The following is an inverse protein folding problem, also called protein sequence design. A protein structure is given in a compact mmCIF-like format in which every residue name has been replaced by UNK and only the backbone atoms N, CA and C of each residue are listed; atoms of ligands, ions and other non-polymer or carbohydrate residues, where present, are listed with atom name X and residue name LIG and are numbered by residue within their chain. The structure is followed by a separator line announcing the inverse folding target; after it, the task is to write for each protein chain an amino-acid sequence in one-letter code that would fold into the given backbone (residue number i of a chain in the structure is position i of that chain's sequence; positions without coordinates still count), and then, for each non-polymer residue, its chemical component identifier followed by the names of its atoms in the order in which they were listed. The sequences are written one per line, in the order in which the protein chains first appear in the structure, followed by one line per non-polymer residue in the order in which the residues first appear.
data_IF_038807471807
#
_entry.id   IF_038807471807
#
_cell.length_a   1.000
_cell.length_b   1.000
_cell.length_c   1.000
_cell.angle_alpha   90.00
_cell.angle_beta   90.00
_cell.angle_gamma   90.00
#
_symmetry.space_group_name_H-M   'P 1'
#
loop_
_entity.id
_entity.type
_entity.pdbx_description
1 polymer ?
#
# COMPACT_ATOMS: atom_id res chain seq x y z
N UNK A 1 -63.74 -20.81 -1.33
CA UNK A 1 -64.62 -19.68 -2.53
C UNK A 1 -63.45 -19.27 -3.75
N UNK A 2 -63.70 -19.59 -4.84
CA UNK A 2 -62.46 -19.25 -6.15
C UNK A 2 -60.87 -19.10 -6.16
N UNK A 3 -60.31 -19.68 -7.06
CA UNK A 3 -60.24 -20.19 -8.19
C UNK A 3 -59.06 -20.64 -8.55
N UNK A 4 -58.06 -21.91 -8.91
CA UNK A 4 -56.75 -22.19 -9.45
C UNK A 4 -57.66 -21.31 -10.95
N UNK A 5 -56.27 -21.28 -11.89
CA UNK A 5 -55.94 -20.88 -13.23
C UNK A 5 -54.78 -21.47 -13.97
N UNK A 6 -55.02 -22.70 -14.32
CA UNK A 6 -54.72 -23.54 -15.36
C UNK A 6 -54.18 -22.46 -16.45
N UNK A 7 -52.95 -22.81 -16.54
CA UNK A 7 -52.52 -22.43 -18.34
C UNK A 7 -52.45 -23.08 -19.13
N UNK A 8 -53.15 -23.31 -20.32
CA UNK A 8 -52.92 -24.19 -21.64
C UNK A 8 -51.87 -23.63 -22.25
N UNK A 9 -51.04 -24.81 -22.73
CA UNK A 9 -49.73 -25.02 -23.91
C UNK A 9 -50.78 -24.61 -25.33
N UNK A 10 -49.91 -24.01 -25.88
CA UNK A 10 -50.29 -24.47 -27.36
C UNK A 10 -48.75 -24.38 -27.95
N UNK A 11 -49.07 -24.47 -28.89
CA UNK A 11 -47.25 -25.11 -29.54
C UNK A 11 -47.24 -24.72 -30.99
N UNK A 12 -45.35 -24.22 -30.97
CA UNK A 12 -44.83 -23.87 -32.65
C UNK A 12 -44.91 -22.37 -33.26
N UNK A 13 -43.46 -21.91 -33.00
CA UNK A 13 -44.02 -21.13 -34.27
C UNK A 13 -41.95 -20.90 -34.17
N UNK A 14 -41.01 -21.17 -35.48
CA UNK A 14 -39.62 -21.41 -35.98
C UNK A 14 -38.75 -20.54 -35.26
N UNK A 15 -37.42 -21.23 -35.37
CA UNK A 15 -36.53 -20.26 -35.12
C UNK A 15 -36.02 -19.94 -35.98
N UNK A 16 -36.30 -18.55 -36.16
CA UNK A 16 -35.59 -17.59 -37.05
C UNK A 16 -33.99 -17.10 -36.91
N UNK A 17 -33.22 -17.48 -37.78
CA UNK A 17 -32.09 -17.73 -37.91
C UNK A 17 -31.71 -15.83 -38.08
N UNK A 18 -30.87 -15.39 -37.60
CA UNK A 18 -30.55 -14.25 -37.72
C UNK A 18 -28.91 -13.95 -38.68
N UNK A 19 -29.31 -13.53 -40.00
CA UNK A 19 -28.22 -13.83 -40.91
C UNK A 19 -27.69 -12.35 -40.37
N UNK A 20 -26.42 -11.95 -39.85
CA UNK A 20 -25.87 -10.92 -40.02
C UNK A 20 -25.01 -10.42 -41.17
N UNK A 21 -25.60 -9.35 -42.00
CA UNK A 21 -25.00 -8.59 -42.98
C UNK A 21 -23.80 -7.75 -42.26
N UNK A 22 -22.81 -8.59 -43.46
CA UNK A 22 -21.64 -7.67 -43.28
C UNK A 22 -21.77 -7.41 -44.79
N UNK A 23 -20.97 -6.04 -45.09
CA UNK A 23 -20.53 -5.23 -46.27
C UNK A 23 -19.29 -5.60 -47.03
N UNK A 24 -19.87 -5.73 -48.25
CA UNK A 24 -19.32 -6.19 -49.41
C UNK A 24 -18.25 -5.32 -49.51
N UNK A 25 -17.04 -5.64 -50.12
CA UNK A 25 -15.61 -5.24 -50.17
C UNK A 25 -15.70 -5.45 -51.50
N UNK A 26 -15.36 -4.97 -52.53
CA UNK A 26 -15.01 -4.80 -53.91
C UNK A 26 -14.01 -6.05 -54.14
N UNK A 27 -13.82 -6.64 -55.47
CA UNK A 27 -12.82 -7.12 -55.46
C UNK A 27 -11.69 -6.76 -56.13
N UNK A 28 -10.14 -6.70 -56.11
CA UNK A 28 -8.83 -6.57 -56.85
C UNK A 28 -8.97 -7.77 -57.60
N UNK A 29 -8.55 -7.72 -59.07
CA UNK A 29 -7.81 -8.41 -60.11
C UNK A 29 -6.69 -8.63 -59.98
N UNK A 30 -5.92 -10.25 -58.75
CA UNK A 30 -5.29 -10.50 -58.74
C UNK A 30 -5.12 -12.38 -59.10
N UNK A 31 -4.85 -12.72 -60.38
CA UNK A 31 -5.10 -13.81 -60.78
C UNK A 31 -4.65 -15.01 -60.00
N UNK A 32 -3.27 -14.77 -59.04
CA UNK A 32 -2.37 -15.68 -59.11
C UNK A 32 -2.29 -16.18 -56.91
N UNK A 33 -3.31 -15.32 -56.77
CA UNK A 33 -3.56 -15.47 -54.89
C UNK A 33 -4.43 -16.11 -54.74
N UNK A 34 -4.06 -17.63 -54.22
CA UNK A 34 -5.33 -18.45 -53.40
C UNK A 34 -5.65 -17.67 -52.28
N UNK A 35 -7.37 -17.54 -51.90
CA UNK A 35 -7.66 -17.11 -51.23
C UNK A 35 -7.22 -17.45 -49.77
N UNK A 36 -7.07 -16.76 -48.95
CA UNK A 36 -6.50 -17.40 -47.19
C UNK A 36 -7.20 -17.71 -46.60
N UNK A 37 -7.39 -18.88 -46.30
CA UNK A 37 -8.11 -19.46 -45.50
C UNK A 37 -8.66 -18.93 -44.15
N UNK A 38 -9.75 -18.32 -44.03
CA UNK A 38 -10.09 -17.40 -42.48
C UNK A 38 -10.85 -18.79 -41.55
N UNK A 39 -10.00 -19.08 -41.01
CA UNK A 39 -10.44 -20.46 -39.75
C UNK A 39 -10.67 -19.46 -38.66
N UNK A 40 -11.44 -19.79 -37.99
CA UNK A 40 -12.57 -19.43 -36.90
C UNK A 40 -11.04 -19.15 -35.79
N UNK A 41 -10.89 -18.03 -34.36
CA UNK A 41 -9.63 -18.32 -33.94
C UNK A 41 -10.02 -19.61 -32.83
N UNK A 42 -9.02 -20.39 -32.53
CA UNK A 42 -9.00 -21.05 -31.91
C UNK A 42 -9.44 -20.98 -30.49
N UNK A 43 -10.54 -20.65 -29.47
CA UNK A 43 -10.74 -19.98 -28.34
C UNK A 43 -11.81 -21.06 -27.48
N UNK A 44 -11.76 -21.11 -26.03
CA UNK A 44 -12.74 -21.87 -25.44
C UNK A 44 -14.48 -21.35 -25.48
N UNK A 45 -15.39 -21.65 -25.46
CA UNK A 45 -16.65 -21.10 -25.36
C UNK A 45 -16.95 -20.44 -24.19
N UNK A 46 -17.78 -19.32 -24.24
CA UNK A 46 -17.58 -18.13 -22.84
C UNK A 46 -18.91 -19.24 -21.91
N UNK A 47 -20.13 -19.24 -22.64
CA UNK A 47 -20.82 -19.71 -22.07
C UNK A 47 -21.34 -20.62 -21.12
N UNK A 48 -20.28 -21.97 -21.38
CA UNK A 48 -20.30 -23.12 -20.83
C UNK A 48 -19.53 -23.20 -19.62
N UNK A 49 -20.21 -24.17 -18.76
CA UNK A 49 -19.86 -24.63 -17.16
C UNK A 49 -18.56 -24.78 -17.47
N UNK A 50 -17.11 -24.62 -18.09
CA UNK A 50 -15.85 -25.34 -18.14
C UNK A 50 -15.10 -24.45 -16.99
N UNK A 51 -13.71 -25.01 -16.51
CA UNK A 51 -12.66 -24.15 -15.67
C UNK A 51 -12.19 -23.33 -17.50
N UNK A 52 -11.93 -24.02 -18.46
CA UNK A 52 -11.76 -22.90 -19.27
C UNK A 52 -12.27 -21.86 -19.85
N UNK A 53 -13.84 -21.93 -19.85
CA UNK A 53 -14.84 -20.79 -19.90
C UNK A 53 -14.47 -20.01 -19.09
N UNK A 54 -14.22 -20.78 -17.25
CA UNK A 54 -13.97 -19.50 -16.69
C UNK A 54 -12.76 -18.48 -16.51
N UNK A 55 -11.64 -19.06 -17.39
CA UNK A 55 -10.32 -18.38 -17.56
C UNK A 55 -10.74 -17.27 -18.94
N UNK A 56 -11.66 -17.77 -19.90
CA UNK A 56 -11.83 -17.01 -20.74
C UNK A 56 -12.59 -15.67 -20.76
N UNK A 57 -13.59 -16.16 -19.89
CA UNK A 57 -14.78 -15.01 -18.68
C UNK A 57 -13.65 -13.68 -18.12
N UNK A 58 -12.31 -14.21 -17.33
CA UNK A 58 -11.45 -13.54 -16.47
C UNK A 58 -10.87 -12.62 -17.40
N UNK A 59 -10.34 -13.32 -18.78
CA UNK A 59 -9.42 -12.41 -20.37
C UNK A 59 -10.05 -11.58 -20.38
N UNK A 60 -11.80 -11.75 -20.92
CA UNK A 60 -12.71 -10.86 -20.95
C UNK A 60 -12.62 -9.55 -20.00
N UNK A 61 -12.52 -10.20 -18.99
CA UNK A 61 -12.85 -9.13 -17.50
C UNK A 61 -11.94 -7.98 -17.62
N UNK A 62 -10.51 -8.78 -17.49
CA UNK A 62 -9.08 -8.20 -17.84
C UNK A 62 -9.13 -7.33 -18.96
N UNK A 63 -9.64 -7.85 -20.38
CA UNK A 63 -10.24 -6.88 -21.39
C UNK A 63 -10.53 -5.58 -21.07
N UNK A 64 -11.84 -5.72 -20.26
CA UNK A 64 -12.50 -4.69 -20.02
C UNK A 64 -11.83 -3.67 -19.19
N UNK A 65 -11.17 -4.00 -18.55
CA UNK A 65 -10.01 -2.82 -17.31
C UNK A 65 -9.10 -2.48 -18.72
N UNK A 66 -8.27 -3.33 -19.62
CA UNK A 66 -7.48 -2.43 -19.99
C UNK A 66 -8.12 -1.56 -20.66
N UNK A 67 -8.82 -1.62 -21.67
CA UNK A 67 -9.89 -1.19 -22.31
C UNK A 67 -10.40 0.23 -22.07
N UNK A 68 -10.49 0.41 -20.59
CA UNK A 68 -11.25 1.73 -20.14
C UNK A 68 -10.26 2.44 -20.12
N UNK A 69 -11.09 4.26 -20.57
CA UNK A 69 -10.40 4.93 -20.88
C UNK A 69 -9.89 5.53 -19.84
N UNK A 70 -10.11 6.06 -18.65
CA UNK A 70 -9.58 6.86 -17.47
C UNK A 70 -9.42 5.92 -16.03
N UNK A 71 -8.93 6.97 -15.54
CA UNK A 71 -8.05 5.66 -14.39
C UNK A 71 -9.49 5.50 -12.95
N UNK A 72 -10.44 6.40 -13.16
CA UNK A 72 -11.43 6.31 -12.65
C UNK A 72 -12.47 5.00 -12.87
N UNK A 73 -12.61 4.78 -14.36
CA UNK A 73 -13.10 3.88 -14.83
C UNK A 73 -12.40 2.34 -14.37
N UNK A 74 -11.27 2.11 -14.42
CA UNK A 74 -10.49 1.16 -14.52
C UNK A 74 -10.45 0.85 -12.80
N UNK A 75 -10.45 1.82 -12.15
CA UNK A 75 -10.53 1.21 -10.70
C UNK A 75 -12.06 1.31 -10.10
N UNK A 76 -13.17 1.68 -10.67
CA UNK A 76 -14.54 1.12 -10.76
C UNK A 76 -15.02 -0.33 -10.81
N UNK A 77 -14.11 -0.90 -12.44
CA UNK A 77 -14.88 -1.73 -12.84
C UNK A 77 -13.71 -3.09 -11.97
N UNK A 78 -12.26 -2.13 -11.69
CA UNK A 78 -11.74 -3.55 -10.53
C UNK A 78 -12.21 -3.74 -9.23
N UNK A 79 -12.62 -2.68 -8.61
CA UNK A 79 -13.60 -2.28 -6.99
C UNK A 79 -14.61 -2.98 -7.38
N UNK A 80 -15.51 -3.11 -8.37
CA UNK A 80 -17.74 -3.70 -8.79
C UNK A 80 -17.73 -4.92 -7.80
N UNK A 81 -16.61 -5.55 -7.72
CA UNK A 81 -16.82 -7.43 -7.40
C UNK A 81 -16.91 -7.22 -6.19
N UNK A 82 -17.19 -7.02 -5.20
CA UNK A 82 -17.48 -6.91 -3.70
C UNK A 82 -17.89 -8.63 -3.06
N UNK A 83 -16.62 -9.31 -2.76
CA UNK A 83 -16.01 -10.39 -2.14
C UNK A 83 -15.30 -10.35 -0.68
N UNK A 84 -15.95 -11.56 0.02
CA UNK A 84 -14.98 -11.64 1.60
C UNK A 84 -13.49 -11.52 1.02
N UNK A 85 -13.04 -10.71 1.34
CA UNK A 85 -11.26 -10.54 1.92
C UNK A 85 -11.09 -10.27 2.93
N UNK A 86 -9.69 -10.59 3.47
CA UNK A 86 -8.98 -10.71 4.36
C UNK A 86 -8.79 -9.14 4.76
N UNK A 87 -9.19 -8.17 5.96
CA UNK A 87 -8.71 -7.11 6.79
C UNK A 87 -7.68 -7.14 6.89
N UNK A 88 -6.05 -6.22 6.77
CA UNK A 88 -5.00 -6.53 7.54
C UNK A 88 -4.97 -4.92 7.99
N UNK A 89 -4.41 -4.78 9.20
CA UNK A 89 -4.08 -4.02 9.98
C UNK A 89 -2.62 -3.46 9.66
N UNK A 90 -2.57 -2.58 9.65
CA UNK A 90 -0.80 -2.28 9.49
C UNK A 90 -0.30 -2.10 11.34
N UNK A 91 -1.31 -1.51 11.82
CA UNK A 91 -1.05 -1.31 13.66
C UNK A 91 -1.49 -2.61 13.80
N UNK A 92 -1.26 -4.05 14.02
CA UNK A 92 -1.43 -4.91 14.83
C UNK A 92 -0.61 -5.38 16.11
N UNK A 93 -1.32 -6.36 16.81
CA UNK A 93 -0.77 -6.67 17.86
C UNK A 93 -0.68 -8.32 18.02
N UNK A 94 -0.37 -8.81 16.64
CA UNK A 94 0.17 -10.46 16.22
C UNK A 94 1.59 -10.66 16.30
N UNK A 95 1.75 -11.47 16.82
CA UNK A 95 3.27 -11.91 16.81
C UNK A 95 3.93 -12.76 15.46
N UNK A 96 4.64 -12.31 15.05
CA UNK A 96 5.33 -12.09 13.97
C UNK A 96 4.84 -11.84 12.52
N UNK A 97 4.24 -10.64 12.95
CA UNK A 97 3.18 -10.35 11.62
C UNK A 97 4.32 -9.74 10.38
N UNK A 98 5.10 -9.22 10.64
CA UNK A 98 5.78 -8.82 10.03
C UNK A 98 6.68 -9.67 8.88
N UNK A 99 6.35 -10.71 9.38
CA UNK A 99 6.71 -12.32 7.92
C UNK A 99 5.26 -12.71 6.87
N UNK A 100 4.08 -12.39 8.39
CA UNK A 100 3.35 -12.83 7.23
C UNK A 100 3.04 -11.76 6.14
N UNK A 101 3.08 -11.05 6.49
CA UNK A 101 2.99 -9.57 5.84
C UNK A 101 3.76 -9.11 4.49
N UNK A 102 5.29 -9.32 4.37
CA UNK A 102 6.20 -10.01 3.34
C UNK A 102 5.57 -10.95 2.88
N UNK A 103 5.06 -11.84 2.87
CA UNK A 103 4.32 -12.91 1.78
C UNK A 103 3.00 -12.71 1.89
N UNK A 104 2.24 -11.97 1.99
CA UNK A 104 1.03 -11.24 1.30
C UNK A 104 1.51 -10.02 0.36
N UNK A 105 2.85 -9.06 0.61
CA UNK A 105 2.88 -8.01 -0.52
C UNK A 105 3.92 -8.86 -1.21
N UNK A 106 4.77 -9.49 -0.86
CA UNK A 106 6.12 -9.91 -2.26
C UNK A 106 7.15 -9.87 -1.80
N UNK A 107 7.34 -8.85 -0.28
CA UNK A 107 8.31 -8.32 0.30
C UNK A 107 9.68 -8.65 0.31
N UNK A 108 10.66 -8.00 0.24
CA UNK A 108 11.69 -8.59 0.80
C UNK A 108 12.14 -7.40 1.93
N UNK A 109 12.12 -7.64 3.42
CA UNK A 109 12.90 -6.61 4.42
C UNK A 109 14.16 -6.62 4.16
N UNK A 110 15.15 -5.53 4.18
CA UNK A 110 16.44 -5.48 4.37
C UNK A 110 16.78 -4.70 5.72
N UNK A 111 17.64 -4.91 6.44
CA UNK A 111 18.48 -4.49 7.62
C UNK A 111 19.02 -3.25 7.39
N UNK A 112 18.78 -2.13 7.68
CA UNK A 112 19.56 -0.82 7.51
C UNK A 112 18.74 0.42 6.00
N UNK A 113 19.18 1.24 6.26
CA UNK A 113 18.79 2.54 5.28
C UNK A 113 19.57 2.30 3.60
N UNK A 114 18.52 2.48 2.77
CA UNK A 114 19.54 2.54 1.29
C UNK A 114 20.19 4.19 1.22
N UNK A 115 21.14 3.51 0.66
CA UNK A 115 22.95 4.33 0.71
C UNK A 115 22.25 5.91 0.21
N UNK A 116 21.30 6.32 -0.88
CA UNK A 116 20.76 7.94 -0.94
C UNK A 116 20.29 8.10 0.28
N UNK A 117 19.37 7.55 1.30
CA UNK A 117 19.04 8.33 2.71
C UNK A 117 19.49 8.23 3.92
N UNK A 118 21.00 6.89 4.15
CA UNK A 118 21.90 6.99 5.04
C UNK A 118 22.39 8.41 5.45
N UNK A 119 22.09 8.90 7.01
CA UNK A 119 23.27 9.77 6.72
C UNK A 119 24.36 9.60 6.99
N UNK A 120 25.17 10.01 6.35
CA UNK A 120 26.71 10.19 5.92
C UNK A 120 27.46 11.29 6.83
N UNK A 121 28.87 11.41 7.03
CA UNK A 121 29.54 12.61 7.78
C UNK A 121 29.92 13.53 7.25
N UNK A 122 29.42 13.13 5.67
CA UNK A 122 29.10 15.30 5.08
C UNK A 122 28.02 15.55 5.22
N UNK A 123 26.85 14.99 5.17
CA UNK A 123 25.42 15.73 5.52
C UNK A 123 25.31 16.17 6.58
N UNK A 124 26.49 15.96 7.90
CA UNK A 124 26.28 16.51 9.07
C UNK A 124 27.05 18.06 9.00
N UNK A 125 28.31 17.86 8.01
CA UNK A 125 29.07 19.06 7.41
C UNK A 125 28.51 20.20 6.87
N UNK A 126 27.35 19.84 5.67
CA UNK A 126 26.33 20.84 5.31
C UNK A 126 26.02 21.88 6.30
N UNK A 127 25.88 23.03 5.68
CA UNK A 127 25.20 24.27 6.37
C UNK A 127 23.69 24.48 6.90
N UNK A 128 23.60 23.22 7.47
CA UNK A 128 22.35 23.26 8.26
C UNK A 128 22.93 23.76 9.81
N UNK A 129 21.92 24.71 10.35
CA UNK A 129 22.19 24.78 11.60
C UNK A 129 21.58 23.83 12.70
N UNK A 130 21.96 22.51 12.82
CA UNK A 130 21.50 21.81 13.86
C UNK A 130 20.99 22.26 14.99
N UNK A 131 21.71 22.99 15.91
CA UNK A 131 21.13 23.76 16.93
C UNK A 131 20.53 24.02 16.97
N UNK A 132 19.79 25.07 15.93
CA UNK A 132 18.50 25.44 15.71
C UNK A 132 17.57 24.15 16.01
N UNK A 133 17.81 23.67 14.64
CA UNK A 133 16.68 22.38 14.40
C UNK A 133 16.55 21.45 15.60
N UNK A 134 17.70 21.63 16.88
CA UNK A 134 17.79 20.39 18.10
C UNK A 134 16.63 21.47 18.46
N UNK A 135 16.90 22.52 18.90
CA UNK A 135 16.60 23.44 20.05
C UNK A 135 14.60 23.49 19.58
N UNK A 136 14.17 23.52 18.23
CA UNK A 136 12.87 23.68 17.58
C UNK A 136 12.38 22.41 17.90
N UNK A 137 12.99 21.06 17.97
CA UNK A 137 12.22 19.66 18.54
C UNK A 137 12.38 19.92 19.92
N UNK A 138 13.30 20.33 20.41
CA UNK A 138 13.37 20.30 22.09
C UNK A 138 12.21 21.31 22.52
N UNK A 139 11.92 22.03 22.10
CA UNK A 139 11.05 23.43 21.99
C UNK A 139 9.20 22.68 22.11
N UNK A 140 9.19 21.54 21.02
CA UNK A 140 8.12 21.27 20.33
C UNK A 140 7.90 19.91 21.42
N UNK A 141 9.15 19.29 21.72
CA UNK A 141 8.70 18.03 23.51
C UNK A 141 8.47 19.17 24.64
N UNK A 142 9.10 19.95 24.87
CA UNK A 142 8.94 20.41 25.92
C UNK A 142 7.23 21.20 26.25
N UNK A 143 6.71 21.87 24.43
CA UNK A 143 5.50 22.42 24.57
C UNK A 143 4.43 21.06 24.76
N UNK A 144 4.85 19.95 24.81
CA UNK A 144 3.43 18.64 24.19
C UNK A 144 3.68 17.97 26.00
N UNK A 145 4.48 17.76 26.29
CA UNK A 145 4.87 17.13 27.41
C UNK A 145 4.90 18.06 28.78
N UNK A 146 5.29 19.13 29.20
CA UNK A 146 5.52 19.72 30.05
C UNK A 146 4.77 21.36 30.42
N UNK A 147 4.80 22.29 29.03
CA UNK A 147 4.08 23.61 29.39
C UNK A 147 2.92 23.39 28.80
N UNK A 148 1.80 22.61 28.20
CA UNK A 148 0.71 22.66 27.89
C UNK A 148 -0.01 21.80 28.92
N UNK A 149 -0.84 22.60 29.20
CA UNK A 149 -1.57 21.65 30.70
C UNK A 149 -3.02 20.82 29.86
N UNK A 150 -2.61 19.66 30.30
CA UNK A 150 -3.92 18.95 29.64
C UNK A 150 -4.36 18.04 30.64
N UNK A 151 -5.63 17.47 30.36
CA UNK A 151 -6.58 17.05 31.14
C UNK A 151 -5.73 15.27 31.17
N UNK A 152 -6.05 14.60 31.94
CA UNK A 152 -5.40 13.38 32.72
C UNK A 152 -6.07 12.81 31.29
N UNK A 153 -5.19 12.00 30.40
CA UNK A 153 -5.50 11.14 29.55
C UNK A 153 -6.56 10.10 29.85
N UNK A 154 -7.74 9.25 28.97
CA UNK A 154 -8.18 8.33 29.51
C UNK A 154 -7.33 6.66 29.12
N UNK A 155 -7.55 5.83 30.01
CA UNK A 155 -6.72 4.50 29.63
C UNK A 155 -6.38 3.88 28.08
N UNK A 156 -5.61 4.11 27.70
CA UNK A 156 -5.07 3.50 26.05
C UNK A 156 -5.16 4.87 25.14
N UNK A 157 -5.27 5.88 26.06
CA UNK A 157 -5.00 6.73 24.92
C UNK A 157 -3.98 7.95 25.51
N UNK A 158 -3.03 7.40 25.80
CA UNK A 158 -1.94 8.13 26.22
C UNK A 158 -1.09 8.63 25.52
N UNK A 159 -1.10 8.01 24.13
CA UNK A 159 -0.21 8.18 22.87
C UNK A 159 -0.60 9.52 21.89
N UNK A 160 -2.31 9.59 22.44
CA UNK A 160 -2.67 10.45 21.54
C UNK A 160 -3.03 11.77 21.94
N UNK A 161 -2.58 12.22 23.35
CA UNK A 161 -2.57 13.43 23.74
C UNK A 161 -1.19 14.10 23.94
N UNK A 162 0.17 13.06 24.25
CA UNK A 162 1.26 13.67 24.19
C UNK A 162 2.27 13.07 22.74
N UNK A 163 2.71 11.79 22.52
CA UNK A 163 3.21 11.62 21.34
C UNK A 163 2.57 12.29 19.80
N UNK A 164 1.38 11.70 20.00
CA UNK A 164 0.49 12.03 18.50
C UNK A 164 0.68 13.66 17.98
N UNK A 165 0.25 14.81 19.38
CA UNK A 165 0.39 16.21 19.07
C UNK A 165 1.71 16.74 19.04
N UNK A 166 2.75 16.00 19.77
CA UNK A 166 4.36 16.21 19.21
C UNK A 166 4.84 15.85 17.96
N UNK A 167 4.22 15.12 17.23
CA UNK A 167 4.16 14.55 15.62
C UNK A 167 3.58 15.82 14.74
N UNK A 168 2.30 16.44 14.92
CA UNK A 168 1.55 16.90 14.20
C UNK A 168 2.09 18.01 14.48
N UNK A 169 3.04 18.28 15.50
CA UNK A 169 2.87 20.02 15.36
C UNK A 169 4.77 20.21 15.13
N UNK A 170 5.37 18.98 15.07
CA UNK A 170 6.73 18.83 15.04
C UNK A 170 6.85 18.53 12.96
N UNK A 171 5.85 18.07 12.32
CA UNK A 171 6.45 17.61 11.26
C UNK A 171 6.22 18.97 10.32
N UNK A 172 4.87 20.18 10.47
CA UNK A 172 4.71 21.15 10.20
C UNK A 172 5.72 22.01 9.93
N UNK A 173 6.01 22.18 11.12
CA UNK A 173 7.60 22.88 11.60
C UNK A 173 8.65 22.57 10.90
N UNK A 174 9.18 21.13 11.25
CA UNK A 174 10.50 21.17 10.31
C UNK A 174 10.26 21.09 8.46
N UNK A 175 9.29 20.99 8.11
CA UNK A 175 8.82 21.14 6.82
C UNK A 175 9.08 22.55 6.25
N UNK A 176 8.22 23.15 6.96
CA UNK A 176 8.73 25.42 6.59
C UNK A 176 10.14 25.31 7.12
N UNK A 177 11.08 25.13 7.95
CA UNK A 177 11.85 24.92 8.47
C UNK A 177 12.95 24.76 7.31
N UNK A 178 12.99 23.19 6.70
CA UNK A 178 13.52 22.67 5.58
C UNK A 178 13.01 23.24 4.33
N UNK A 179 12.04 24.25 4.21
CA UNK A 179 11.40 24.66 2.69
C UNK A 179 12.10 25.03 2.12
N UNK A 180 13.52 26.31 2.43
CA UNK A 180 14.53 26.73 2.16
C UNK A 180 15.50 26.12 0.90
N UNK A 181 15.39 24.91 1.82
CA UNK A 181 16.55 23.84 1.12
C UNK A 181 16.03 22.64 0.12
N UNK A 182 14.71 22.28 0.63
CA UNK A 182 14.03 21.59 -0.16
C UNK A 182 12.61 22.14 -0.45
N UNK A 183 12.68 23.10 -1.86
CA UNK A 183 11.98 23.72 -2.03
C UNK A 183 10.06 22.93 -2.80
N UNK A 184 10.64 21.51 -2.48
CA UNK A 184 9.32 20.66 -3.11
C UNK A 184 8.40 20.47 -1.47
N UNK A 185 8.68 20.51 -0.27
CA UNK A 185 8.36 20.67 0.53
C UNK A 185 7.58 22.19 0.85
N UNK A 186 7.53 22.78 0.46
CA UNK A 186 7.22 24.33 0.35
C UNK A 186 5.82 24.24 -0.53
N UNK A 187 5.28 24.92 -1.63
CA UNK A 187 4.41 25.28 -2.09
C UNK A 187 3.84 23.70 -3.12
N UNK A 188 4.78 23.30 -3.14
CA UNK A 188 4.21 21.66 -3.99
C UNK A 188 4.12 20.67 -3.16
N UNK A 189 3.75 20.64 -2.18
CA UNK A 189 3.57 19.52 -1.40
C UNK A 189 2.23 19.86 0.26
N UNK A 190 1.42 18.94 0.37
CA UNK A 190 0.57 19.20 0.97
C UNK A 190 1.05 17.93 2.25
N UNK A 191 0.65 18.48 3.48
CA UNK A 191 0.46 18.32 4.70
C UNK A 191 -0.92 17.61 5.00
N UNK A 192 -1.24 16.05 5.58
CA UNK A 192 -2.61 16.01 5.92
C UNK A 192 -2.51 15.12 7.16
N UNK A 193 -3.14 15.64 8.01
CA UNK A 193 -3.88 14.93 9.16
C UNK A 193 -4.85 13.83 9.19
N UNK A 194 -4.76 12.50 9.68
CA UNK A 194 -5.34 12.02 10.08
C UNK A 194 -5.72 11.30 8.21
N UNK A 195 -5.30 10.97 7.50
CA UNK A 195 -5.68 11.27 5.86
C UNK A 195 -6.20 9.27 6.08
N UNK A 196 -7.51 8.79 5.11
CA UNK A 196 -7.42 7.39 5.21
C UNK A 196 -6.56 7.14 3.98
N UNK A 197 -6.16 5.95 4.14
CA UNK A 197 -5.12 5.51 3.01
C UNK A 197 -5.64 3.80 3.00
N UNK A 198 -6.09 3.35 1.21
CA UNK A 198 -6.83 2.19 1.26
C UNK A 198 -5.95 1.62 -0.26
N UNK A 199 -6.06 0.25 -0.02
CA UNK A 199 -5.87 -0.56 -1.12
C UNK A 199 -6.25 -2.14 -1.36
N UNK A 200 -6.45 -2.17 -2.37
CA UNK A 200 -7.28 -3.81 -2.51
C UNK A 200 -6.42 -4.40 -3.29
N UNK A 201 -5.89 -5.47 -2.69
CA UNK A 201 -5.18 -6.21 -3.96
C UNK A 201 -5.66 -8.04 -3.84
N UNK A 202 -5.29 -8.94 -4.65
CA UNK A 202 -5.34 -10.25 -4.75
C UNK A 202 -3.96 -10.86 -4.79
N UNK A 203 -3.88 -12.18 -3.36
CA UNK A 203 -2.35 -12.65 -3.46
C UNK A 203 -2.82 -14.04 -3.10
N UNK A 204 -2.55 -15.57 -4.01
CA UNK A 204 -2.90 -16.85 -4.03
C UNK A 204 -4.42 -16.88 -3.74
N UNK A 205 -4.71 -18.30 -4.34
CA UNK A 205 -5.72 -18.76 -4.50
C UNK A 205 -5.90 -20.22 -3.03
N UNK A 206 -7.24 -20.45 -3.04
CA UNK A 206 -7.37 -21.45 -1.90
C UNK A 206 -8.62 -22.02 -2.68
N UNK A 207 -8.63 -23.32 -2.14
CA UNK A 207 -9.79 -24.25 -2.50
C UNK A 207 -10.88 -24.38 -1.16
N UNK A 208 -11.94 -23.55 -1.65
CA UNK A 208 -13.30 -23.50 -0.38
C UNK A 208 -13.12 -24.85 -0.11
N UNK A 209 -13.22 -25.10 1.62
CA UNK A 209 -13.00 -26.24 2.36
C UNK A 209 -14.18 -26.53 2.75
N UNK A 210 -14.82 -26.07 2.57
CA UNK A 210 -17.46 -26.23 2.99
C UNK A 210 -17.65 -25.25 2.38
N UNK A 211 -18.78 -25.71 2.27
CA UNK A 211 -20.64 -25.40 2.22
C UNK A 211 -20.57 -25.37 0.66
N UNK A 212 -21.56 -24.55 0.02
CA UNK A 212 -22.10 -25.00 -1.20
C UNK A 212 -21.07 -25.13 -2.84
N UNK A 213 -19.89 -24.35 -2.15
CA UNK A 213 -18.75 -23.93 -3.26
C UNK A 213 -17.48 -24.55 -2.76
N UNK A 214 -18.02 -25.88 -2.30
CA UNK A 214 -16.78 -26.67 -1.88
C UNK A 214 -15.99 -27.05 -3.33
N UNK A 215 -14.53 -27.09 -3.31
CA UNK A 215 -13.83 -27.91 -4.25
C UNK A 215 -13.76 -27.02 -5.22
N UNK A 216 -13.96 -25.71 -5.01
CA UNK A 216 -13.85 -24.93 -5.89
C UNK A 216 -12.66 -23.76 -5.95
N UNK A 217 -12.22 -23.28 -6.78
CA UNK A 217 -10.67 -22.45 -6.56
C UNK A 217 -11.47 -21.01 -6.13
N UNK A 218 -10.99 -20.14 -5.04
CA UNK A 218 -11.21 -18.90 -4.68
C UNK A 218 -10.00 -18.33 -4.78
N UNK A 219 -10.01 -16.74 -5.52
CA UNK A 219 -8.68 -16.22 -4.66
C UNK A 219 -8.81 -15.56 -3.65
N UNK A 220 -7.77 -15.32 -3.35
CA UNK A 220 -7.45 -14.44 -1.52
C UNK A 220 -7.27 -13.09 -2.17
N UNK A 221 -8.15 -12.63 -1.64
CA UNK A 221 -8.64 -11.09 -1.56
C UNK A 221 -8.48 -10.29 -0.16
N UNK A 222 -7.20 -9.03 0.21
CA UNK A 222 -6.74 -8.39 0.95
C UNK A 222 -7.31 -6.97 0.67
N UNK A 223 -7.53 -6.36 2.13
CA UNK A 223 -7.65 -5.14 2.12
C UNK A 223 -6.77 -4.47 3.11
N UNK A 224 -6.29 -3.05 2.86
CA UNK A 224 -5.77 -2.32 3.99
C UNK A 224 -6.82 -0.95 3.70
N UNK A 225 -6.94 -1.25 5.28
CA UNK A 225 -7.46 0.31 5.60
C UNK A 225 -6.91 0.77 6.61
N UNK A 226 -5.76 1.95 6.46
CA UNK A 226 -4.93 2.45 7.58
C UNK A 226 -5.14 4.20 7.46
N UNK A 227 -4.56 4.20 8.87
CA UNK A 227 -4.88 6.11 8.90
C UNK A 227 -3.33 6.51 9.57
N UNK A 228 -2.68 7.03 8.82
CA UNK A 228 -1.45 7.37 8.88
C UNK A 228 -1.64 8.68 9.76
N UNK A 229 -1.09 9.14 10.55
CA UNK A 229 -1.09 10.63 11.90
C UNK A 229 -0.98 11.87 10.81
N UNK A 230 0.30 11.44 10.11
CA UNK A 230 0.52 12.44 9.08
C UNK A 230 1.07 12.09 7.70
N UNK A 231 0.78 12.49 6.68
CA UNK A 231 1.42 12.10 5.31
C UNK A 231 1.67 13.69 5.06
N UNK A 232 3.04 13.33 3.61
CA UNK A 232 3.24 14.34 2.71
C UNK A 232 3.20 14.22 1.57
N UNK A 233 2.49 14.61 1.03
CA UNK A 233 2.48 14.23 -0.77
C UNK A 233 2.86 15.38 -1.59
N UNK A 234 3.02 14.83 -2.63
CA UNK A 234 3.80 15.94 -3.98
C UNK A 234 3.38 15.14 -4.94
N UNK A 235 3.72 16.59 -6.08
CA UNK A 235 3.23 16.51 -7.18
C UNK A 235 4.36 15.34 -8.20
N UNK A 236 5.27 15.32 -7.90
CA UNK A 236 6.49 14.73 -8.51
C UNK A 236 6.72 13.72 -7.84
N UNK A 237 7.34 12.48 -8.31
CA UNK A 237 7.90 10.97 -8.06
C UNK A 237 8.84 11.00 -7.21
N UNK A 238 9.31 10.48 -6.30
CA UNK A 238 10.60 10.74 -5.52
C UNK A 238 11.30 9.58 -6.72
N UNK A 239 12.87 10.10 -6.07
CA UNK A 239 13.62 8.93 -7.09
C UNK A 239 14.03 7.70 -6.14
N UNK A 240 14.29 6.73 -7.32
CA UNK A 240 14.18 5.20 -6.85
C UNK A 240 15.49 5.30 -6.18
N UNK A 241 15.43 4.18 -5.07
CA UNK A 241 16.33 4.06 -4.49
C UNK A 241 18.01 2.79 -4.67
N UNK A 242 16.88 2.03 -5.79
CA UNK A 242 17.74 0.67 -6.53
C UNK A 242 17.00 0.46 -7.92
N UNK A 243 17.10 -0.10 -8.68
CA UNK A 243 17.32 -0.57 -9.83
C UNK A 243 15.66 -1.26 -9.57
N UNK A 244 14.57 -1.10 -10.84
CA UNK A 244 13.21 -1.85 -10.91
C UNK A 244 13.68 -3.21 -10.32
N UNK A 245 15.10 -3.56 -11.50
CA UNK A 245 15.03 -5.25 -11.23
C UNK A 245 15.87 -5.60 -10.12
N UNK A 246 16.38 -4.87 -9.60
CA UNK A 246 16.70 -4.93 -7.95
C UNK A 246 16.13 -6.03 -7.10
N UNK A 247 16.36 -7.15 -6.80
CA UNK A 247 15.86 -8.57 -5.95
C UNK A 247 15.81 -8.06 -4.38
N UNK A 248 17.20 -7.72 -3.82
CA UNK A 248 17.15 -7.46 -2.39
C UNK A 248 17.91 -8.66 -2.30
N UNK A 249 18.88 -8.40 -0.99
CA UNK A 249 19.34 -9.18 -0.43
C UNK A 249 18.20 -10.24 0.47
N UNK A 250 18.05 -11.39 0.22
CA UNK A 250 16.99 -12.42 1.49
C UNK A 250 15.79 -12.80 0.63
N UNK A 251 15.41 -13.66 1.09
CA UNK A 251 14.36 -14.61 0.24
C UNK A 251 12.78 -13.83 1.11
N UNK A 252 12.11 -14.31 0.41
CA UNK A 252 10.08 -13.00 0.94
C UNK A 252 10.13 -14.52 1.93
N UNK A 253 9.52 -14.85 2.99
CA UNK A 253 9.14 -15.57 4.03
C UNK A 253 7.66 -16.27 3.44
N UNK A 254 7.80 -17.75 3.27
CA UNK A 254 6.48 -18.54 2.45
C UNK A 254 6.05 -18.89 3.80
N UNK A 255 4.80 -18.92 3.96
CA UNK A 255 4.11 -19.11 5.05
C UNK A 255 3.00 -20.06 4.49
N UNK A 256 3.03 -21.25 5.23
CA UNK A 256 2.84 -22.66 4.63
C UNK A 256 0.86 -22.78 5.22
N UNK A 257 0.90 -21.94 6.11
CA UNK A 257 -0.81 -21.65 6.44
C UNK A 257 -1.40 -20.85 5.92
N UNK A 258 -3.31 -21.05 5.61
CA UNK A 258 -3.79 -19.95 5.63
C UNK A 258 -3.88 -18.52 7.08
N UNK A 259 -4.14 -17.49 5.73
CA UNK A 259 -3.98 -16.37 6.88
C UNK A 259 -4.74 -16.13 8.11
N UNK A 260 -6.19 -16.93 8.16
CA UNK A 260 -6.75 -17.68 9.29
C UNK A 260 -6.41 -17.73 10.56
N UNK A 261 -4.95 -17.83 10.50
CA UNK A 261 -4.64 -18.86 11.65
C UNK A 261 -3.52 -17.44 12.14
N UNK A 262 -3.31 -16.03 11.69
CA UNK A 262 -3.28 -15.29 12.33
C UNK A 262 -4.50 -14.18 12.63
N UNK A 263 -4.54 -13.62 13.98
CA UNK A 263 -5.90 -12.85 14.01
C UNK A 263 -6.52 -12.05 12.81
N UNK A 264 -6.46 -12.49 11.97
CA UNK A 264 -6.82 -11.89 10.37
C UNK A 264 -8.06 -12.40 10.04
N UNK A 265 -8.97 -11.48 9.95
CA UNK A 265 -10.36 -11.74 9.93
C UNK A 265 -10.93 -11.43 8.45
N UNK A 266 -11.79 -12.36 7.69
CA UNK A 266 -12.54 -11.81 6.40
C UNK A 266 -13.60 -10.93 6.69
N UNK A 267 -13.89 -9.95 5.98
CA UNK A 267 -14.67 -8.97 6.00
C UNK A 267 -15.45 -8.84 4.37
N UNK A 268 -16.64 -8.46 4.06
CA UNK A 268 -17.52 -8.19 3.23
C UNK A 268 -17.73 -6.69 3.12
N UNK A 269 -17.05 -5.65 2.35
CA UNK A 269 -17.36 -3.94 2.13
C UNK A 269 -16.79 -3.38 0.81
N UNK A 270 -17.53 -2.51 0.57
CA UNK A 270 -16.49 -1.78 -0.58
C UNK A 270 -15.19 -1.70 -0.80
N UNK A 271 -14.77 -2.24 -1.88
CA UNK A 271 -12.99 -2.00 -2.47
C UNK A 271 -12.75 -0.92 -2.25
N UNK A 272 -11.88 -0.03 -1.73
CA UNK A 272 -11.19 0.97 -1.79
C UNK A 272 -9.68 0.86 -1.68
N UNK A 273 -9.52 1.56 -2.99
CA UNK A 273 -8.23 2.17 -3.30
C UNK A 273 -7.87 3.95 -3.04
N UNK A 274 -7.31 4.40 -2.42
CA UNK A 274 -7.37 6.13 -1.52
C UNK A 274 -5.92 6.04 -1.37
N UNK A 275 -5.88 7.36 -1.68
CA UNK A 275 -4.00 7.66 -1.72
C UNK A 275 -4.42 8.79 -0.12
N UNK A 276 -5.33 9.01 0.14
CA UNK A 276 -5.52 10.44 0.95
C UNK A 276 -6.36 11.61 0.41
N UNK A 277 -6.24 11.64 -1.37
CA UNK A 277 -6.70 12.56 -1.96
C UNK A 277 -7.56 11.87 -2.98
N UNK A 278 -8.10 12.48 -3.62
CA UNK A 278 -9.02 12.36 -5.16
C UNK A 278 -8.27 12.28 -5.98
N UNK A 279 -8.56 11.09 -7.43
CA UNK A 279 -7.77 10.96 -8.27
C UNK A 279 -7.44 12.60 -9.39
N UNK A 280 -8.46 13.01 -9.11
CA UNK A 280 -8.41 14.74 -9.89
C UNK A 280 -7.14 15.78 -9.22
N UNK A 281 -6.74 15.15 -7.78
CA UNK A 281 -5.71 15.88 -7.14
C UNK A 281 -4.23 15.85 -7.58
N UNK A 282 -3.56 16.97 -7.80
CA UNK A 282 -2.06 17.13 -8.90
C UNK A 282 -1.61 16.14 -7.68
N UNK A 283 -1.46 16.69 -6.44
CA UNK A 283 -0.60 16.21 -5.76
C UNK A 283 -0.67 14.21 -4.94
N UNK A 284 -0.36 13.44 -6.13
CA UNK A 284 -0.46 11.93 -6.29
C UNK A 284 0.52 11.05 -6.23
N UNK A 285 1.42 11.85 -5.58
CA UNK A 285 2.95 10.52 -5.32
C UNK A 285 3.19 11.32 -3.79
N UNK A 286 3.14 10.16 -2.86
CA UNK A 286 3.92 10.17 -1.30
C UNK A 286 5.30 10.58 -1.18
N UNK A 287 5.71 11.28 -0.07
CA UNK A 287 6.51 11.80 0.17
C UNK A 287 7.57 11.05 1.68
N UNK A 288 6.68 11.21 2.17
CA UNK A 288 6.88 10.42 3.75
C UNK A 288 5.71 10.77 4.94
N UNK A 289 5.28 8.98 5.24
CA UNK A 289 4.00 8.85 6.35
C UNK A 289 4.47 9.10 7.16
N UNK A 290 3.96 9.48 8.73
CA UNK A 290 3.92 9.64 10.12
C UNK A 290 3.22 8.94 10.60
N UNK A 291 3.58 7.80 11.39
CA UNK A 291 2.56 6.80 11.81
C UNK A 291 2.89 6.33 13.13
N UNK A 292 1.92 6.50 14.56
CA UNK A 292 2.17 6.31 15.99
C UNK A 292 1.40 4.51 16.21
N UNK A 293 2.34 3.89 16.98
CA UNK A 293 1.82 2.51 17.44
C UNK A 293 1.34 2.89 18.48
N UNK A 294 -0.24 2.19 18.68
CA UNK A 294 -1.14 2.42 19.46
C UNK A 294 -0.48 1.79 20.59
N UNK A 295 -1.28 2.47 22.16
CA UNK A 295 -0.81 1.85 23.37
C UNK A 295 -0.58 0.34 24.03
N UNK A 296 -1.55 -0.55 22.59
CA UNK A 296 -1.67 -1.77 22.97
C UNK A 296 0.06 -2.65 22.60
N UNK A 297 0.58 -1.98 22.29
CA UNK A 297 1.89 -2.34 21.21
C UNK A 297 3.27 -2.17 22.09
N UNK A 298 2.73 -0.63 23.20
CA UNK A 298 3.57 -0.68 23.75
C UNK A 298 5.04 -1.62 24.58
N UNK A 299 6.38 -0.82 24.22
CA UNK A 299 7.53 -1.81 24.26
C UNK A 299 7.60 -2.04 25.63
N UNK A 300 7.25 -1.06 27.19
CA UNK A 300 6.99 -1.52 28.36
C UNK A 300 5.81 -2.17 28.90
N UNK A 301 4.88 -2.77 27.91
CA UNK A 301 3.97 -3.76 28.08
C UNK A 301 4.50 -4.97 27.42
N UNK A 302 5.53 -5.28 26.34
CA UNK A 302 6.09 -5.95 25.66
C UNK A 302 7.17 -7.29 26.52
N UNK A 303 7.52 -6.01 27.10
CA UNK A 303 8.34 -6.48 28.33
C UNK A 303 7.89 -7.10 29.30
N UNK A 304 6.80 -6.39 29.89
CA UNK A 304 5.87 -7.08 31.05
C UNK A 304 5.74 -8.72 30.73
N UNK A 305 5.15 -8.41 29.37
CA UNK A 305 4.56 -10.10 28.61
C UNK A 305 5.40 -10.99 28.08
N UNK A 306 7.14 -10.90 28.56
CA UNK A 306 8.45 -11.36 28.47
C UNK A 306 8.10 -11.39 26.88
N UNK A 307 7.90 -10.36 26.06
CA UNK A 307 8.00 -10.66 24.31
C UNK A 307 9.12 -9.43 23.69
N UNK A 308 9.80 -9.54 23.96
CA UNK A 308 10.81 -8.81 24.18
C UNK A 308 11.49 -9.32 22.54
N UNK A 309 11.42 -10.09 21.80
CA UNK A 309 11.78 -10.34 20.49
C UNK A 309 10.62 -9.51 19.52
N UNK A 310 9.66 -9.55 20.02
CA UNK A 310 8.63 -8.74 19.34
C UNK A 310 8.33 -7.09 19.68
N UNK A 311 9.50 -6.17 20.00
CA UNK A 311 9.30 -5.03 20.28
C UNK A 311 9.31 -4.15 18.77
N UNK A 312 9.89 -4.94 17.64
CA UNK A 312 10.19 -4.28 16.51
C UNK A 312 9.61 -4.79 15.45
N UNK A 313 8.41 -6.22 15.92
CA UNK A 313 7.77 -6.57 14.89
C UNK A 313 6.61 -5.88 14.38
N UNK A 314 6.26 -5.03 15.89
CA UNK A 314 4.97 -4.06 14.99
C UNK A 314 5.17 -3.00 14.18
N UNK A 315 6.60 -2.22 14.67
CA UNK A 315 6.90 -1.33 13.69
C UNK A 315 7.05 -1.95 11.92
N UNK A 316 8.03 -2.85 11.59
CA UNK A 316 8.51 -3.61 10.71
C UNK A 316 6.90 -4.13 9.84
N UNK A 317 6.14 -4.98 10.67
CA UNK A 317 4.71 -4.85 10.14
C UNK A 317 3.52 -3.88 9.60
N UNK A 318 3.85 -2.77 10.45
CA UNK A 318 3.03 -1.33 10.04
C UNK A 318 4.14 -0.20 8.95
N UNK A 319 5.30 -0.38 8.96
CA UNK A 319 6.04 -0.12 7.84
C UNK A 319 5.37 -0.51 6.34
N UNK A 320 5.69 -2.08 6.45
CA UNK A 320 5.48 -3.22 5.03
C UNK A 320 4.27 -2.80 4.81
N UNK A 321 2.73 -3.29 5.97
CA UNK A 321 1.22 -2.84 5.43
C UNK A 321 1.11 -1.54 4.85
N UNK A 322 1.32 -0.57 5.65
CA UNK A 322 1.37 1.15 5.33
C UNK A 322 1.66 1.49 3.84
N UNK A 323 3.26 1.50 3.69
CA UNK A 323 3.90 1.75 2.28
C UNK A 323 3.56 0.64 1.51
N UNK A 324 3.19 -0.50 1.19
CA UNK A 324 2.89 -0.65 0.66
C UNK A 324 1.77 -0.61 0.06
N UNK A 325 0.54 -0.63 0.65
CA UNK A 325 -1.15 -0.15 0.43
C UNK A 325 -1.15 1.39 0.09
N UNK A 326 0.16 2.46 0.18
CA UNK A 326 0.19 3.44 0.00
C UNK A 326 0.78 3.81 -1.73
N UNK A 327 2.13 3.19 -1.59
CA UNK A 327 2.58 2.88 -2.95
C UNK A 327 2.30 2.04 -4.36
N UNK A 328 1.26 1.22 -3.53
CA UNK A 328 0.12 0.48 -4.61
C UNK A 328 -1.16 0.88 -4.90
N UNK A 329 -1.93 1.87 -4.24
CA UNK A 329 -2.76 2.88 -4.51
C UNK A 329 -1.90 3.97 -5.30
N UNK A 330 -1.49 4.99 -5.50
CA UNK A 330 -0.14 5.47 -6.24
C UNK A 330 -0.04 5.30 -7.42
N UNK A 331 0.43 3.65 -7.56
CA UNK A 331 0.62 2.94 -8.99
C UNK A 331 -0.70 2.91 -9.66
N UNK A 332 -1.70 2.54 -9.00
CA UNK A 332 -2.90 2.58 -9.39
C UNK A 332 -3.81 3.58 -9.93
N UNK A 333 -3.41 4.63 -9.17
CA UNK A 333 -3.73 6.15 -9.70
C UNK A 333 -2.94 6.70 -10.90
N UNK A 334 -1.79 5.49 -11.64
CA UNK A 334 -1.53 6.08 -12.92
C UNK A 334 -1.49 4.81 -13.85
N UNK A 335 -3.08 3.93 -13.45
CA UNK A 335 -3.69 3.20 -14.14
C UNK A 335 -2.59 1.70 -14.22
N UNK A 336 -1.11 1.72 -13.45
CA UNK A 336 -1.02 0.01 -13.30
C UNK A 336 -1.72 -0.62 -12.20
N UNK A 337 -1.76 -2.10 -12.62
CA UNK A 337 -2.64 -3.12 -11.79
C UNK A 337 -2.00 -4.22 -12.09
N UNK A 338 -2.48 -5.53 -11.38
CA UNK A 338 -2.00 -6.94 -10.97
C UNK A 338 -1.54 -7.42 -12.54
N UNK A 339 -2.47 -7.52 -14.33
CA UNK A 339 -1.81 -6.97 -15.19
C UNK A 339 -0.50 -6.79 -16.00
N UNK A 340 -1.12 -5.37 -16.04
CA UNK A 340 -0.01 -4.02 -16.12
C UNK A 340 1.04 -3.51 -15.30
N UNK A 341 2.19 -4.18 -14.82
CA UNK A 341 3.26 -4.39 -14.06
C UNK A 341 3.25 -2.51 -13.84
N UNK A 342 4.50 -2.57 -13.34
CA UNK A 342 5.10 -0.90 -12.81
C UNK A 342 6.16 -0.99 -13.83
N UNK A 343 6.02 0.09 -14.56
CA UNK A 343 7.16 0.25 -15.98
C UNK A 343 8.51 1.04 -15.20
N UNK A 344 8.36 1.65 -13.52
CA UNK A 344 9.02 2.25 -12.85
C UNK A 344 9.00 1.99 -11.66
N UNK A 345 9.61 2.11 -10.36
CA UNK A 345 9.42 1.64 -9.03
C UNK A 345 8.50 2.87 -8.32
N UNK A 346 8.19 2.62 -7.91
CA UNK A 346 7.56 3.80 -6.80
C UNK A 346 7.70 3.45 -5.52
N UNK A 347 8.21 4.57 -4.88
CA UNK A 347 9.59 4.75 -3.70
C UNK A 347 7.91 5.31 -2.78
N UNK A 348 8.61 5.07 -1.56
CA UNK A 348 8.03 5.96 -0.40
C UNK A 348 8.35 5.83 1.03
N UNK A 349 8.60 6.75 2.17
CA UNK A 349 9.14 6.14 3.25
C UNK A 349 8.25 6.71 4.07
N UNK A 350 8.78 6.08 5.38
CA UNK A 350 7.70 6.32 6.75
C UNK A 350 8.75 6.12 7.67
N UNK A 351 8.39 6.90 8.98
CA UNK A 351 9.01 7.41 10.50
C UNK A 351 7.83 6.68 11.26
N UNK A 352 7.91 5.54 11.89
CA UNK A 352 7.33 5.22 12.95
C UNK A 352 7.45 5.29 14.21
N UNK A 353 6.61 5.67 15.22
CA UNK A 353 6.98 6.49 16.16
C UNK A 353 6.22 5.67 17.63
N UNK A 354 6.44 5.90 18.42
CA UNK A 354 5.75 5.40 19.83
C UNK A 354 6.04 5.88 20.84
N UNK A 355 6.24 7.01 20.64
CA UNK A 355 6.23 8.22 21.95
C UNK A 355 7.42 8.70 22.42
N UNK A 356 8.59 7.80 22.04
CA UNK A 356 10.08 7.88 22.84
C UNK A 356 11.14 7.32 21.63
N UNK A 357 10.62 5.77 21.53
CA UNK A 357 11.45 5.12 20.48
C UNK A 357 11.05 5.65 18.98
N UNK A 358 11.30 5.97 17.71
CA UNK A 358 11.17 6.09 16.19
C UNK A 358 11.86 4.93 15.85
N UNK A 359 11.25 4.17 14.39
CA UNK A 359 11.86 3.42 13.42
C UNK A 359 11.69 4.50 11.99
N UNK A 360 12.84 4.28 11.36
CA UNK A 360 13.02 4.82 9.66
C UNK A 360 12.94 3.71 9.29
N UNK A 361 12.03 4.01 7.77
CA UNK A 361 11.72 2.81 7.14
C UNK A 361 11.56 3.68 5.81
N UNK A 362 12.10 2.94 4.68
CA UNK A 362 11.66 3.27 3.04
C UNK A 362 11.52 1.95 2.33
N UNK A 363 10.07 1.86 1.17
CA UNK A 363 9.80 1.09 0.16
C UNK A 363 9.84 1.34 -0.93
N UNK A 364 10.27 0.35 -1.67
CA UNK A 364 10.11 0.35 -3.08
C UNK A 364 9.00 -0.86 -3.23
N UNK A 365 8.43 -0.32 -4.06
CA UNK A 365 7.26 -1.08 -5.21
C UNK A 365 7.78 -1.57 -6.44
N UNK A 366 8.47 -2.66 -6.67
CA UNK A 366 8.83 -2.93 -7.69
C UNK A 366 7.63 -3.94 -8.93
N UNK A 367 6.78 -3.98 -8.25
CA UNK A 367 6.05 -4.90 -8.76
C UNK A 367 4.44 -5.18 -8.41
N UNK A 368 3.51 -5.28 -8.76
CA UNK A 368 1.97 -5.56 -8.75
C UNK A 368 1.45 -6.33 -9.21
N UNK A 369 2.28 -7.55 -9.82
CA UNK A 369 1.55 -8.73 -10.11
C UNK A 369 1.71 -9.59 -9.27
N UNK A 370 0.75 -10.09 -8.55
CA UNK A 370 0.57 -10.20 -7.05
C UNK A 370 -0.21 -11.67 -7.58
N UNK A 371 -1.19 -11.98 -8.58
CA UNK A 371 -2.12 -12.73 -9.04
C UNK A 371 -1.34 -13.65 -8.83
N UNK A 372 -2.05 -15.49 -9.23
CA UNK A 372 -1.08 -16.88 -9.02
C UNK A 372 -0.68 -16.43 -10.75
N UNK A 373 -1.70 -15.86 -11.62
CA UNK A 373 -1.25 -16.32 -13.10
C UNK A 373 0.14 -15.28 -13.23
N UNK A 374 -0.01 -13.71 -12.71
CA UNK A 374 0.42 -12.86 -13.10
C UNK A 374 2.15 -12.95 -12.19
N UNK A 375 2.24 -14.17 -11.48
CA UNK A 375 3.53 -13.78 -10.74
C UNK A 375 4.18 -15.02 -11.00
N UNK A 376 3.61 -16.37 -11.90
CA UNK A 376 4.28 -17.27 -12.19
C UNK A 376 5.80 -17.09 -12.70
N UNK A 377 5.95 -15.99 -13.97
CA UNK A 377 6.85 -15.11 -14.41
C UNK A 377 7.87 -14.17 -13.86
N UNK A 378 7.32 -13.74 -12.72
CA UNK A 378 7.74 -12.74 -12.32
C UNK A 378 8.89 -12.73 -11.44
N UNK A 379 10.06 -12.57 -11.41
CA UNK A 379 11.01 -12.38 -10.75
C UNK A 379 11.18 -11.26 -9.39
N UNK A 380 10.75 -9.86 -10.18
CA UNK A 380 10.71 -8.42 -9.28
C UNK A 380 9.88 -9.14 -8.22
N UNK A 381 10.71 -8.18 -7.08
CA UNK A 381 10.07 -8.85 -5.17
C UNK A 381 9.95 -7.13 -5.54
N UNK A 382 9.22 -6.84 -4.35
CA UNK A 382 9.20 -5.21 -3.57
C UNK A 382 10.07 -5.83 -2.58
N UNK A 383 10.68 -4.16 -1.98
CA UNK A 383 11.57 -4.16 -1.23
C UNK A 383 11.28 -2.88 -0.18
N UNK A 384 11.95 -3.57 1.36
CA UNK A 384 11.69 -2.55 2.32
C UNK A 384 12.56 -2.65 3.27
N UNK A 385 13.56 -1.32 3.22
CA UNK A 385 14.56 -1.17 4.17
C UNK A 385 14.02 -1.08 5.47
N UNK A 386 14.86 -0.66 6.83
CA UNK A 386 14.60 -0.55 8.08
C UNK A 386 15.06 -0.52 9.04
N UNK A 387 15.01 0.43 9.73
CA UNK A 387 16.34 0.60 10.96
C UNK A 387 15.30 -0.03 12.11
N UNK A 388 16.06 -0.74 13.20
CA UNK A 388 15.77 -0.76 14.88
C UNK A 388 15.06 0.30 15.49
N UNK A 389 14.69 0.26 16.13
CA UNK A 389 13.67 1.57 16.96
C UNK A 389 15.16 2.16 18.17
N UNK A 390 15.59 3.34 17.57
CA UNK A 390 16.32 4.14 18.51
C UNK A 390 15.56 5.40 19.11
N UNK A 391 15.65 5.57 20.38
CA UNK A 391 15.04 6.73 20.95
C UNK A 391 15.61 7.82 21.04
N UNK A 392 14.86 8.74 21.09
CA UNK A 392 14.90 10.40 20.14
C UNK A 392 15.83 11.29 21.58
N UNK A 393 14.95 10.49 22.91
CA UNK A 393 15.48 11.32 24.05
C UNK A 393 15.37 9.81 25.00
N UNK A 394 16.06 10.27 26.66
CA UNK A 394 16.08 9.34 27.56
C UNK A 394 14.92 9.50 28.43
N UNK A 395 14.98 11.15 28.95
CA UNK A 395 13.71 11.34 30.08
C UNK A 395 13.73 12.80 29.95
N UNK A 396 12.28 13.02 30.09
CA UNK A 396 11.97 14.61 30.47
C UNK A 396 11.86 15.18 31.95
N UNK A 397 12.60 15.81 32.57
CA UNK A 397 12.82 16.44 33.56
C UNK A 397 12.65 17.87 33.67
N UNK A 398 11.37 18.35 34.34
CA UNK A 398 11.15 19.66 34.76
C UNK A 398 11.06 20.30 33.21
N UNK A 399 11.77 20.96 33.19
CA UNK A 399 11.93 22.04 31.22
C UNK A 399 13.34 21.55 30.41
N UNK A 400 13.78 20.21 30.98
CA UNK A 400 14.90 19.91 30.07
C UNK A 400 14.68 18.70 29.68
N UNK A 401 15.23 18.30 28.10
CA UNK A 401 15.55 17.26 27.23
C UNK A 401 16.67 16.47 27.92
N UNK A 402 16.77 15.20 28.81
CA UNK A 402 17.64 14.61 28.99
C UNK A 402 17.77 13.48 28.07
N UNK A 403 19.33 13.55 27.02
CA UNK A 403 19.97 12.38 26.75
C UNK A 403 19.30 12.43 25.19
N UNK A 404 19.28 13.75 24.76
CA UNK A 404 18.82 13.93 23.31
C UNK A 404 19.85 13.18 22.18
N UNK A 405 19.15 12.04 20.73
CA UNK A 405 20.10 12.00 20.47
C UNK A 405 19.95 12.50 19.08
N UNK A 406 20.95 13.39 18.64
CA UNK A 406 21.20 13.69 17.10
C UNK A 406 21.44 12.37 15.71
N UNK A 407 21.85 11.84 15.96
CA UNK A 407 21.25 10.78 14.80
C UNK A 407 20.02 10.78 14.54
N UNK A 408 18.87 10.82 15.60
CA UNK A 408 17.70 10.14 15.50
C UNK A 408 17.22 11.94 14.53
N UNK A 409 17.72 12.69 14.64
CA UNK A 409 17.30 14.60 14.43
C UNK A 409 17.84 13.99 12.93
N UNK A 410 18.98 13.94 12.63
CA UNK A 410 19.73 13.81 11.48
C UNK A 410 19.13 13.01 10.68
N UNK A 411 18.43 11.65 10.96
CA UNK A 411 17.55 10.98 9.97
C UNK A 411 16.39 11.46 9.92
N UNK A 412 15.53 11.92 10.94
CA UNK A 412 14.13 12.85 10.47
C UNK A 412 14.66 13.65 9.11
N UNK A 413 15.65 14.81 9.15
CA UNK A 413 15.99 15.83 8.22
C UNK A 413 16.33 15.29 7.17
N UNK A 414 16.94 14.01 7.13
CA UNK A 414 17.38 13.56 5.90
C UNK A 414 16.36 12.84 5.05
N UNK A 415 15.47 12.40 5.62
CA UNK A 415 14.32 11.77 4.83
C UNK A 415 13.36 13.12 4.39
N UNK A 416 13.02 14.60 4.71
CA UNK A 416 12.22 15.17 4.72
C UNK A 416 13.13 16.03 3.22
N UNK A 417 14.74 16.30 3.36
CA UNK A 417 15.32 17.20 2.51
C UNK A 417 15.50 15.98 1.32
N UNK A 418 15.15 14.58 1.26
CA UNK A 418 14.67 13.81 -0.14
C UNK A 418 13.86 14.64 -1.00
N UNK A 419 14.79 14.94 -2.15
CA UNK A 419 13.93 15.18 -3.25
C UNK A 419 13.47 14.64 -4.88
N UNK A 420 12.50 14.43 -5.75
CA UNK A 420 12.61 14.09 -6.74
C UNK A 420 13.47 14.81 -7.63
N UNK A 421 13.98 13.60 -8.78
CA UNK A 421 15.30 14.18 -9.74
C UNK A 421 14.32 15.55 -10.50
N UNK A 422 14.96 16.64 -10.54
CA UNK A 422 14.53 17.10 -12.01
C UNK A 422 15.19 16.87 -13.35
N UNK A 423 13.93 16.37 -14.11
CA UNK A 423 13.82 16.20 -15.59
C UNK A 423 14.56 17.09 -16.06
#
# INVERSE_FOLDING_TARGET
MAVFRRWRWLPGARLGQFIHSEVSAAPSDDPLASPASLYPPVVASLTAKSKIAKLRRREEYYKSIHNAATVEEKLAIYGKRQRRKYVVYPQTWAINADRWYQHFTKTVFVPGLPASVSVSEEDKKDSLDWAELRSLVCEVLLQEHYYQRKKRPKLFRISDQGPAAFITQLVPKLAAHLASLNPALGSSSFIDFQPDVHFYWLRGETVVPRGHRYGRIDPLRFQIDDKPLCQIRMRKQLSEFEPVDYLGPGDIPVIQHLPDKLPLFKRQYENKIFIGSQISDPCCYGHTQFHLLPDRVKRERLIRLNLTDQIDVPYRANAVGSLFAWTGAQAMYQGFWSEDDVTRPFVSQAVIFEGRYCAFFCYQLNTLALTVEADQNNPRRNICWGTESKPLYESIENNDVKGFNDEVLAQFVKFLLNKPKEL
#
